data_IF_160522477244
#
_entry.id   IF_160522477244
#
_cell.length_a   1.000
_cell.length_b   1.000
_cell.length_c   1.000
_cell.angle_alpha   90.00
_cell.angle_beta   90.00
_cell.angle_gamma   90.00
#
_symmetry.space_group_name_H-M   'P 1'
#
loop_
_entity.id
_entity.type
_entity.pdbx_description
1 polymer ?
#
# COMPACT_ATOMS: atom_id res chain seq x y z
N UNK A 1 -8.80 -12.61 -3.73
CA UNK A 1 -7.81 -12.31 -2.12
C UNK A 1 -8.09 -11.51 -1.19
N UNK A 2 -8.29 -11.44 -0.07
CA UNK A 2 -8.30 -10.90 1.44
C UNK A 2 -7.62 -9.37 1.36
N UNK A 3 -6.47 -8.87 1.03
CA UNK A 3 -6.36 -7.65 0.60
C UNK A 3 -7.54 -6.82 -0.10
N UNK A 4 -7.97 -7.57 -1.58
CA UNK A 4 -8.91 -6.81 -2.12
C UNK A 4 -10.35 -6.58 -1.59
N UNK A 5 -10.13 -7.09 -0.39
CA UNK A 5 -11.97 -7.60 0.48
C UNK A 5 -11.49 -5.76 1.37
N UNK A 6 -10.33 -6.03 1.76
CA UNK A 6 -9.66 -5.21 3.28
C UNK A 6 -9.34 -4.15 2.76
N UNK A 7 -8.27 -3.95 2.15
CA UNK A 7 -7.25 -2.56 2.02
C UNK A 7 -8.11 -1.19 1.45
N UNK A 8 -8.78 -1.73 -0.01
CA UNK A 8 -9.62 -0.40 -0.08
C UNK A 8 -10.38 0.51 0.43
N UNK A 9 -11.05 -0.42 1.95
CA UNK A 9 -11.53 -0.07 3.05
C UNK A 9 -11.49 0.54 3.78
N UNK A 10 -10.00 0.04 4.17
CA UNK A 10 -8.81 0.77 4.76
C UNK A 10 -8.41 1.61 4.60
N UNK A 11 -8.58 2.07 2.84
CA UNK A 11 -7.89 3.65 2.10
C UNK A 11 -9.52 4.48 2.60
N UNK A 12 -10.24 3.85 2.42
CA UNK A 12 -11.62 4.80 2.43
C UNK A 12 -11.70 5.19 3.91
N UNK A 13 -11.51 4.30 5.45
CA UNK A 13 -11.22 4.83 6.37
C UNK A 13 -10.09 5.88 7.39
N UNK A 14 -9.30 5.74 5.95
CA UNK A 14 -8.29 6.41 6.36
C UNK A 14 -8.27 8.14 5.73
N UNK A 15 -8.94 7.93 4.98
CA UNK A 15 -9.70 9.35 4.73
C UNK A 15 -10.58 9.79 5.49
N UNK A 16 -11.18 9.21 6.02
CA UNK A 16 -12.48 10.04 7.66
C UNK A 16 -11.49 10.34 8.23
N UNK A 17 -10.07 9.51 8.92
CA UNK A 17 -9.22 9.38 10.23
C UNK A 17 -8.43 9.82 10.02
N UNK A 18 -7.28 10.43 9.09
CA UNK A 18 -6.25 10.51 9.01
C UNK A 18 -6.05 11.94 9.83
N UNK A 19 -4.95 11.87 10.43
CA UNK A 19 -4.75 13.34 11.04
C UNK A 19 -3.90 14.12 9.63
N UNK A 20 -3.35 15.49 9.91
CA UNK A 20 -2.55 16.05 8.79
C UNK A 20 -1.12 15.34 9.10
N UNK A 21 -0.80 14.91 10.28
CA UNK A 21 1.07 14.23 10.04
C UNK A 21 0.66 13.00 9.73
N UNK A 22 -0.22 12.03 9.88
CA UNK A 22 -1.08 10.33 9.24
C UNK A 22 -0.73 10.50 7.96
N UNK A 23 -0.88 11.48 7.33
CA UNK A 23 -0.86 12.29 5.58
C UNK A 23 0.57 12.85 5.36
N UNK A 24 1.11 13.10 5.95
CA UNK A 24 2.73 13.71 5.98
C UNK A 24 3.46 12.45 6.22
N UNK A 25 3.25 11.59 6.55
CA UNK A 25 4.10 10.13 7.17
C UNK A 25 3.94 9.00 5.77
N UNK A 26 2.45 8.90 5.30
CA UNK A 26 1.86 8.20 4.15
C UNK A 26 2.72 9.52 3.12
N UNK A 27 2.82 10.38 2.97
CA UNK A 27 3.24 10.62 1.48
C UNK A 27 4.94 10.63 1.77
N UNK A 28 5.11 10.72 3.14
CA UNK A 28 7.10 10.45 3.11
C UNK A 28 7.32 9.09 2.41
N UNK A 29 6.80 7.93 3.16
CA UNK A 29 6.89 6.88 2.82
C UNK A 29 6.76 6.39 1.33
N UNK A 30 5.75 6.92 0.47
CA UNK A 30 5.50 6.97 -1.08
C UNK A 30 6.93 7.92 -1.36
N UNK A 31 7.44 8.70 -1.19
CA UNK A 31 8.27 9.45 -1.93
C UNK A 31 9.53 8.74 -1.50
N UNK A 32 10.22 7.64 -0.62
CA UNK A 32 11.24 7.21 -0.02
C UNK A 32 11.27 5.67 -1.10
N UNK A 33 9.75 4.88 -1.01
CA UNK A 33 9.83 3.74 -2.09
C UNK A 33 10.24 4.65 -3.70
N UNK A 34 9.40 5.75 -4.07
CA UNK A 34 9.87 6.12 -5.26
C UNK A 34 11.48 6.28 -5.37
N UNK A 35 12.21 7.24 -4.56
CA UNK A 35 13.86 7.17 -4.44
C UNK A 35 14.54 6.42 -4.36
N UNK A 36 14.01 4.80 -4.21
CA UNK A 36 14.90 3.74 -3.70
C UNK A 36 15.25 3.19 -5.45
N UNK A 37 16.79 2.93 -5.06
CA UNK A 37 17.37 2.46 -6.40
C UNK A 37 17.28 0.57 -6.64
N UNK A 38 17.23 -0.12 -5.81
CA UNK A 38 16.43 -1.34 -5.06
C UNK A 38 15.54 -1.77 -5.15
N UNK A 39 15.12 -2.83 -5.43
CA UNK A 39 14.23 -4.14 -4.95
C UNK A 39 14.04 -4.16 -3.64
N UNK A 40 14.91 -4.11 -2.90
CA UNK A 40 14.91 -4.48 -1.34
C UNK A 40 14.59 -3.26 -0.01
N UNK A 41 14.98 -1.98 -0.69
CA UNK A 41 14.52 -0.44 -0.21
C UNK A 41 13.31 -0.61 -0.85
N UNK A 42 12.88 -0.48 -1.76
CA UNK A 42 11.49 -0.30 -2.40
C UNK A 42 10.33 -1.00 -1.40
N UNK A 43 10.61 -2.26 -1.47
CA UNK A 43 9.40 -3.39 -0.38
C UNK A 43 9.10 -2.80 0.47
N UNK A 44 10.72 -2.36 1.25
CA UNK A 44 10.34 -1.71 3.00
C UNK A 44 9.35 -0.42 2.87
N UNK A 45 9.85 0.81 2.02
CA UNK A 45 8.89 1.61 1.73
C UNK A 45 7.30 1.35 1.71
N UNK A 46 7.50 0.36 0.51
CA UNK A 46 5.61 -0.33 0.07
C UNK A 46 5.65 -0.76 1.38
N UNK A 47 6.04 -1.68 1.74
CA UNK A 47 5.38 -2.01 2.95
C UNK A 47 5.06 -0.95 4.44
N UNK A 48 5.75 0.01 4.39
CA UNK A 48 5.97 1.04 4.96
C UNK A 48 4.55 1.71 4.94
N UNK A 49 4.43 1.77 3.70
CA UNK A 49 3.35 2.76 2.94
C UNK A 49 1.79 2.07 2.99
N UNK A 50 1.94 0.96 2.57
CA UNK A 50 0.32 0.44 3.60
C UNK A 50 0.04 0.51 5.00
N UNK A 51 1.53 -0.06 5.60
CA UNK A 51 1.42 -0.35 7.05
C UNK A 51 1.15 1.38 7.46
N UNK A 52 1.18 2.24 7.54
CA UNK A 52 0.57 3.48 7.83
C UNK A 52 -0.52 3.94 7.06
N UNK A 53 -1.14 3.77 6.26
CA UNK A 53 -2.82 3.55 5.85
C UNK A 53 -3.64 2.34 6.63
N UNK A 54 -3.32 1.82 7.23
CA UNK A 54 -3.70 1.03 8.07
C UNK A 54 -3.45 1.84 9.23
N UNK A 55 -3.00 2.16 9.92
CA UNK A 55 -2.22 2.78 10.92
C UNK A 55 -3.75 4.02 11.18
N UNK A 56 -3.44 4.83 9.89
CA UNK A 56 -4.26 5.97 9.92
C UNK A 56 -5.57 5.66 9.67
N UNK A 57 -6.47 4.77 9.50
CA UNK A 57 -7.51 4.25 9.76
C UNK A 57 -8.31 4.57 11.10
N UNK A 58 -7.21 4.52 12.39
CA UNK A 58 -7.58 4.81 13.80
C UNK A 58 -8.40 3.01 14.09
N UNK A 59 -8.45 1.99 13.62
CA UNK A 59 -9.28 1.06 13.87
C UNK A 59 -7.95 -0.12 14.27
N UNK A 60 -8.49 -0.51 15.74
CA UNK A 60 -7.25 -1.82 15.65
C UNK A 60 -7.52 -3.12 15.55
N UNK A 61 -8.49 -3.10 14.97
CA UNK A 61 -8.43 -4.64 14.42
C UNK A 61 -8.13 -4.70 12.89
N UNK A 62 -8.11 -3.13 12.10
CA UNK A 62 -7.41 -3.08 10.74
C UNK A 62 -6.05 -3.23 11.01
N UNK A 63 -5.61 -2.45 11.60
CA UNK A 63 -3.83 -2.35 12.07
C UNK A 63 -3.55 -4.30 12.86
N UNK A 64 -4.26 -4.68 13.89
CA UNK A 64 -3.82 -5.74 13.95
C UNK A 64 -3.86 -7.05 12.56
N UNK A 65 -4.83 -6.80 12.10
CA UNK A 65 -4.75 -7.61 10.37
C UNK A 65 -3.29 -7.27 9.71
N UNK A 66 -3.10 -5.98 9.64
CA UNK A 66 -1.70 -5.42 8.71
C UNK A 66 -0.51 -6.08 9.39
N UNK A 67 -0.75 -6.46 10.82
CA UNK A 67 0.29 -7.16 11.53
C UNK A 67 0.33 -8.26 11.34
N UNK A 68 -0.54 -9.31 11.25
CA UNK A 68 -0.92 -10.37 10.57
C UNK A 68 0.03 -11.02 8.82
N UNK A 69 -0.72 -9.88 8.43
CA UNK A 69 -0.43 -9.74 6.81
C UNK A 69 1.32 -9.48 6.75
N UNK A 70 2.14 -8.71 7.55
CA UNK A 70 3.33 -8.45 7.30
C UNK A 70 4.69 -9.94 8.16
N UNK A 71 3.86 -10.48 8.71
CA UNK A 71 4.42 -11.68 9.32
C UNK A 71 4.09 -12.35 8.23
N UNK A 72 3.09 -12.68 7.90
CA UNK A 72 2.82 -13.93 6.24
C UNK A 72 3.98 -13.44 5.54
N UNK A 73 3.79 -11.88 4.81
CA UNK A 73 4.62 -11.84 4.22
C UNK A 73 6.50 -12.37 3.71
N UNK A 74 6.55 -12.32 5.53
CA UNK A 74 7.93 -12.38 5.52
C UNK A 74 8.06 -13.79 5.50
N UNK A 75 7.17 -14.67 5.90
CA UNK A 75 7.78 -16.00 6.30
C UNK A 75 7.55 -16.95 5.14
N UNK A 76 7.01 -16.65 3.74
CA UNK A 76 6.28 -17.72 2.90
C UNK A 76 7.16 -17.33 2.02
N UNK A 77 7.54 -18.46 0.69
CA UNK A 77 7.68 -18.87 -0.54
C UNK A 77 7.23 -17.83 -1.24
N UNK A 78 5.69 -17.15 -1.22
CA UNK A 78 4.97 -16.09 -1.85
C UNK A 78 5.61 -15.28 -1.80
N UNK A 79 6.55 -14.66 -1.20
CA UNK A 79 7.31 -13.28 -1.33
C UNK A 79 8.42 -13.47 -2.31
N UNK A 80 8.46 -14.72 -2.16
CA UNK A 80 10.05 -14.72 -3.77
C UNK A 80 9.50 -14.93 -4.62
N UNK A 81 8.25 -15.53 -5.12
CA UNK A 81 7.38 -15.48 -6.36
C UNK A 81 7.13 -13.94 -6.41
N UNK A 82 6.67 -13.73 -5.68
CA UNK A 82 6.52 -11.68 -5.66
C UNK A 82 7.54 -11.41 -6.21
N UNK A 83 8.38 -11.31 -5.79
CA UNK A 83 10.01 -11.09 -5.78
C UNK A 83 10.27 -11.06 -7.39
N UNK A 84 10.24 -12.51 -7.60
CA UNK A 84 10.42 -12.64 -9.28
C UNK A 84 9.79 -11.45 -10.72
N UNK A 85 8.22 -11.07 -9.93
CA UNK A 85 8.04 -10.50 -11.22
C UNK A 85 7.80 -9.07 -10.71
N UNK A 86 8.60 -8.41 -9.64
CA UNK A 86 8.91 -7.06 -9.20
C UNK A 86 9.82 -6.52 -10.34
N UNK A 87 9.78 -5.98 -11.29
CA UNK A 87 10.62 -5.34 -12.19
C UNK A 87 10.63 -4.00 -12.14
N UNK A 88 11.78 -3.10 -12.75
CA UNK A 88 11.65 -1.32 -12.67
C UNK A 88 10.34 -0.87 -12.99
N UNK A 89 9.96 -1.38 -14.46
CA UNK A 89 8.90 -0.27 -14.85
C UNK A 89 7.74 -0.85 -13.65
N UNK A 90 7.40 -2.09 -13.36
CA UNK A 90 6.39 -2.25 -12.19
C UNK A 90 6.30 -1.61 -11.07
N UNK A 91 7.76 -1.56 -10.66
CA UNK A 91 8.23 -0.65 -9.85
C UNK A 91 7.56 1.11 -10.09
N UNK A 92 7.70 1.34 -10.53
CA UNK A 92 7.68 2.61 -11.44
C UNK A 92 5.85 2.83 -11.54
N UNK A 93 5.11 2.44 -11.94
CA UNK A 93 3.54 1.91 -12.13
C UNK A 93 3.21 1.68 -10.99
N UNK A 94 3.49 0.80 -10.10
CA UNK A 94 3.18 0.79 -8.14
C UNK A 94 3.37 2.20 -7.67
N UNK A 95 4.57 2.92 -7.64
CA UNK A 95 4.87 4.16 -7.14
C UNK A 95 3.84 4.89 -7.71
N UNK A 96 3.50 5.15 -9.01
CA UNK A 96 2.52 5.88 -9.87
C UNK A 96 1.21 5.66 -9.06
N UNK A 97 0.80 4.34 -8.88
CA UNK A 97 -0.85 4.34 -8.17
C UNK A 97 -0.50 4.43 -6.73
N UNK A 98 0.63 4.47 -5.78
CA UNK A 98 0.78 5.29 -4.77
C UNK A 98 0.23 6.49 -4.76
N UNK A 99 0.90 7.42 -5.19
CA UNK A 99 0.67 8.73 -5.94
C UNK A 99 -0.86 8.76 -6.00
N UNK A 100 -1.80 8.36 -6.70
CA UNK A 100 -3.13 8.21 -6.53
C UNK A 100 -3.88 7.96 -5.41
N UNK A 101 -3.53 7.01 -4.59
CA UNK A 101 -3.64 7.11 -3.36
C UNK A 101 -3.57 8.08 -2.66
N UNK A 102 -2.77 8.58 -2.10
CA UNK A 102 -2.15 9.78 -1.53
C UNK A 102 -2.90 11.05 -1.84
N UNK A 103 -3.02 11.00 -3.06
CA UNK A 103 -3.45 11.91 -3.43
C UNK A 103 -5.22 12.51 -2.58
N UNK A 104 -5.74 11.11 -3.46
CA UNK A 104 -7.12 11.05 -2.65
C UNK A 104 -7.50 11.15 -1.55
N UNK A 105 -6.63 10.68 -0.39
CA UNK A 105 -6.56 10.77 1.03
C UNK A 105 -6.25 12.04 1.52
N UNK A 106 -5.03 13.03 0.69
CA UNK A 106 -4.83 14.54 1.23
C UNK A 106 -6.06 15.10 0.97
N UNK A 107 -6.89 14.71 -0.13
CA UNK A 107 -7.96 15.49 -0.79
C UNK A 107 -9.33 14.88 -0.18
N UNK A 108 -9.34 14.24 0.66
CA UNK A 108 -10.39 13.55 1.37
C UNK A 108 -11.50 13.24 0.67
N UNK A 109 -11.01 12.47 -0.47
CA UNK A 109 -11.83 11.19 -1.27
C UNK A 109 -12.08 10.41 -0.95
N UNK A 110 -12.93 10.03 -0.10
CA UNK A 110 -13.17 8.67 0.51
C UNK A 110 -13.36 7.74 -0.88
N UNK A 111 -14.13 8.01 -1.87
CA UNK A 111 -14.33 6.96 -3.29
C UNK A 111 -13.26 7.00 -4.03
N UNK A 112 -12.53 7.52 -4.12
CA UNK A 112 -11.56 7.96 -4.93
C UNK A 112 -10.22 7.26 -4.21
N UNK A 113 -9.98 7.20 -2.48
CA UNK A 113 -9.09 6.80 -2.09
C UNK A 113 -9.49 4.94 -2.58
N UNK A 114 -10.54 4.54 -2.26
CA UNK A 114 -10.89 3.29 -1.97
C UNK A 114 -10.83 2.63 -3.47
N UNK A 115 -11.45 3.52 -4.58
CA UNK A 115 -10.76 3.03 -5.94
C UNK A 115 -9.44 2.80 -6.29
N UNK A 116 -8.83 4.21 -6.12
CA UNK A 116 -7.37 3.88 -6.29
C UNK A 116 -6.90 2.84 -6.05
N UNK A 117 -6.73 1.89 -4.68
CA UNK A 117 -6.33 1.06 -3.66
C UNK A 117 -6.56 -0.38 -4.54
N UNK A 118 -7.92 0.06 -4.68
CA UNK A 118 -8.26 -1.49 -5.40
C UNK A 118 -8.08 -1.62 -6.82
N UNK A 119 -7.83 -0.52 -7.73
CA UNK A 119 -7.00 -0.83 -8.99
C UNK A 119 -5.42 -0.72 -8.81
N UNK A 120 -4.82 -0.66 -7.79
CA UNK A 120 -3.50 -1.18 -7.60
C UNK A 120 -3.47 -2.49 -7.31
N UNK A 121 -4.22 -2.84 -6.14
CA UNK A 121 -3.76 -4.08 -5.79
C UNK A 121 -4.43 -5.10 -7.21
N UNK A 122 -5.78 -4.94 -7.77
CA UNK A 122 -5.54 -5.72 -8.77
C UNK A 122 -4.35 -5.66 -9.70
N UNK A 123 -3.44 -4.53 -10.02
CA UNK A 123 -2.07 -4.59 -10.40
C UNK A 123 -1.32 -5.31 -9.89
N UNK A 124 -1.10 -5.87 -8.61
CA UNK A 124 -0.48 -6.28 -7.76
C UNK A 124 -0.11 -7.63 -8.40
N UNK A 125 -2.05 -8.00 -7.92
CA UNK A 125 -2.04 -9.40 -8.14
C UNK A 125 -2.32 -9.90 -9.53
N UNK A 126 -2.00 -8.54 -10.46
CA UNK A 126 -1.99 -9.56 -11.68
C UNK A 126 -0.59 -9.93 -12.11
N UNK A 127 -0.01 -8.62 -11.14
CA UNK A 127 1.49 -8.78 -11.60
C UNK A 127 2.30 -9.88 -11.10
N UNK A 128 1.48 -10.82 -10.19
CA UNK A 128 2.37 -11.84 -9.88
C UNK A 128 1.93 -13.36 -10.21
N UNK A 129 0.95 -13.29 -11.24
CA UNK A 129 0.36 -14.42 -12.29
C UNK A 129 0.20 -13.92 -13.89
N UNK A 130 1.47 -13.65 -14.33
CA UNK A 130 1.53 -13.70 -15.94
C UNK A 130 0.24 -14.29 -16.57
#
# INVERSE_FOLDING_TARGET
NVRLIIEPQAAAAAVSNATGADIDAIRHAHDMAQAQDDLDGFEYWDGEFHRLIYSATRNELLMSFEEVLDVIRKRTQWLRIQRAHVTVARRQQYCRQHAEIVSNIANRNTNGAEEAMRQHLVSVLTGMFP
#
